data_IF_103853536254
#
_entry.id   IF_103853536254
#
_cell.length_a   1.000
_cell.length_b   1.000
_cell.length_c   1.000
_cell.angle_alpha   90.00
_cell.angle_beta   90.00
_cell.angle_gamma   90.00
#
_symmetry.space_group_name_H-M   'P 1'
#
loop_
_entity.id
_entity.type
_entity.pdbx_description
1 polymer ?
#
# COMPACT_ATOMS: atom_id res chain seq x y z
N UNK A 1 -21.85 31.42 14.81
CA UNK A 1 -20.37 30.53 15.70
C UNK A 1 -20.30 29.15 14.64
N UNK A 2 -19.20 29.35 14.01
CA UNK A 2 -19.00 28.11 13.08
C UNK A 2 -17.71 27.64 14.29
N UNK A 3 -18.38 26.10 14.75
CA UNK A 3 -17.26 25.40 15.36
C UNK A 3 -16.03 24.47 13.60
N UNK A 4 -15.01 24.99 14.34
CA UNK A 4 -13.72 24.56 13.37
C UNK A 4 -13.79 23.00 14.25
N UNK A 5 -14.23 22.34 12.97
CA UNK A 5 -14.00 20.83 13.29
C UNK A 5 -12.62 20.50 13.65
N UNK A 6 -11.95 19.87 14.42
CA UNK A 6 -10.53 19.76 15.14
C UNK A 6 -10.36 18.87 14.52
N UNK A 7 -9.13 18.62 13.33
CA UNK A 7 -8.71 17.82 13.01
C UNK A 7 -8.78 16.29 13.60
N UNK A 8 -9.49 15.21 13.02
CA UNK A 8 -9.60 13.97 14.01
C UNK A 8 -8.19 13.76 14.30
N UNK A 9 -7.57 13.54 15.50
CA UNK A 9 -6.67 13.11 16.33
C UNK A 9 -6.52 12.23 16.20
N UNK A 10 -5.24 11.32 15.50
CA UNK A 10 -5.17 9.63 15.31
C UNK A 10 -5.82 8.41 16.36
N UNK A 11 -6.63 7.84 16.31
CA UNK A 11 -7.13 7.27 17.25
C UNK A 11 -5.95 5.89 17.35
N UNK A 12 -5.23 6.63 17.95
CA UNK A 12 -4.52 5.16 18.92
C UNK A 12 -5.29 4.71 20.09
N UNK A 13 -5.60 3.88 19.75
CA UNK A 13 -6.51 2.74 20.75
C UNK A 13 -7.03 3.84 22.06
N UNK A 14 -8.44 3.15 22.18
CA UNK A 14 -8.78 4.02 23.80
C UNK A 14 -7.75 3.20 24.80
N UNK A 15 -7.70 4.43 25.67
CA UNK A 15 -6.82 3.74 26.66
C UNK A 15 -7.02 2.49 27.91
N UNK A 16 -7.85 1.60 27.56
CA UNK A 16 -8.20 0.34 28.15
C UNK A 16 -8.06 -0.57 27.52
N UNK A 17 -7.88 -0.47 26.24
CA UNK A 17 -7.40 -2.04 25.25
C UNK A 17 -6.31 -2.65 25.37
N UNK A 18 -6.61 -4.09 25.24
CA UNK A 18 -5.60 -4.66 25.78
C UNK A 18 -5.19 -5.60 24.58
N UNK A 19 -3.99 -6.23 24.50
CA UNK A 19 -3.61 -7.34 23.10
C UNK A 19 -2.98 -6.59 22.12
N UNK A 20 -2.75 -5.36 21.62
CA UNK A 20 -2.03 -4.79 20.69
C UNK A 20 -0.79 -5.42 20.50
N UNK A 21 0.03 -5.80 21.27
CA UNK A 21 1.33 -6.64 20.90
C UNK A 21 2.16 -5.37 21.23
N UNK A 22 3.44 -5.03 20.61
CA UNK A 22 4.56 -4.25 20.20
C UNK A 22 4.06 -3.12 19.05
N UNK A 23 3.31 -2.01 19.78
CA UNK A 23 3.25 -1.01 18.94
C UNK A 23 4.51 -0.79 17.79
N UNK A 24 4.09 -0.54 17.01
CA UNK A 24 4.45 0.21 15.28
C UNK A 24 5.09 1.69 15.59
N UNK A 25 5.33 2.61 16.19
CA UNK A 25 5.56 3.89 16.64
C UNK A 25 4.94 4.57 14.93
N UNK A 26 3.79 5.24 14.81
CA UNK A 26 3.49 6.32 13.98
C UNK A 26 3.36 7.40 14.66
N UNK A 27 3.86 7.69 15.27
CA UNK A 27 3.77 9.24 16.80
C UNK A 27 2.21 9.93 16.52
N UNK A 28 1.37 9.39 16.01
CA UNK A 28 -0.40 10.11 16.19
C UNK A 28 -0.24 10.72 14.72
N UNK A 29 0.89 10.32 13.42
CA UNK A 29 0.72 10.72 12.38
C UNK A 29 -0.31 9.31 11.40
N UNK A 30 -0.82 8.41 11.85
CA UNK A 30 -1.17 7.10 11.36
C UNK A 30 -2.64 6.49 12.36
N UNK A 31 -3.56 6.01 12.03
CA UNK A 31 -3.94 5.00 12.88
C UNK A 31 -3.38 3.55 13.27
N UNK A 32 -3.02 3.04 14.09
CA UNK A 32 -2.60 1.92 14.62
C UNK A 32 -3.74 0.39 14.63
N UNK A 33 -3.56 -0.44 14.35
CA UNK A 33 -4.95 -1.71 14.83
C UNK A 33 -4.22 -2.53 15.57
N UNK A 34 -5.23 -3.22 16.20
CA UNK A 34 -4.79 -4.76 17.20
C UNK A 34 -4.66 -5.30 16.11
N UNK A 35 -3.89 -6.89 15.95
CA UNK A 35 -4.32 -7.99 15.27
C UNK A 35 -5.80 -8.68 15.45
N UNK A 36 -6.13 -8.55 14.35
CA UNK A 36 -7.50 -8.75 13.60
C UNK A 36 -8.48 -7.72 13.92
N UNK A 37 -8.48 -6.73 14.24
CA UNK A 37 -9.02 -5.01 14.96
C UNK A 37 -9.76 -5.25 13.30
N UNK A 38 -8.88 -4.77 11.95
CA UNK A 38 -9.86 -4.25 10.86
C UNK A 38 -9.91 -5.90 9.93
N UNK A 39 -10.88 -6.10 10.28
CA UNK A 39 -11.34 -7.38 9.23
C UNK A 39 -11.68 -6.89 7.28
N UNK A 40 -11.01 -7.12 6.50
CA UNK A 40 -11.38 -6.82 5.28
C UNK A 40 -12.57 -7.69 4.48
N UNK A 41 -13.07 -8.73 5.36
CA UNK A 41 -13.99 -9.24 5.07
C UNK A 41 -15.35 -8.81 5.57
N UNK A 42 -15.09 -7.71 6.50
CA UNK A 42 -16.04 -6.92 6.50
C UNK A 42 -16.00 -5.25 6.37
N UNK A 43 -15.02 -5.52 6.30
CA UNK A 43 -14.91 -3.60 6.01
C UNK A 43 -15.00 -3.46 4.27
N UNK A 44 -14.20 -4.26 3.98
CA UNK A 44 -14.21 -3.90 2.09
C UNK A 44 -15.61 -4.15 1.73
N UNK A 45 -16.11 -3.02 0.81
CA UNK A 45 -16.98 -2.80 0.01
C UNK A 45 -17.14 -3.31 -1.64
N UNK A 46 -16.60 -4.04 -1.73
CA UNK A 46 -15.97 -4.47 -3.17
C UNK A 46 -15.58 -3.56 -4.29
N UNK A 47 -15.34 -2.40 -3.63
CA UNK A 47 -15.14 -1.44 -4.57
C UNK A 47 -13.45 -0.79 -4.51
N UNK A 48 -13.22 -0.56 -5.71
CA UNK A 48 -12.16 -0.01 -6.60
C UNK A 48 -11.96 1.41 -6.76
N UNK A 49 -10.91 2.31 -6.61
CA UNK A 49 -10.79 3.91 -6.62
C UNK A 49 -10.36 4.31 -8.54
N UNK A 50 -9.52 3.19 -8.54
CA UNK A 50 -9.68 3.22 -10.36
C UNK A 50 -8.13 2.42 -10.50
N UNK A 51 -8.12 2.17 -12.03
CA UNK A 51 -7.21 1.06 -12.44
C UNK A 51 -6.68 1.38 -13.60
N UNK A 52 -5.14 1.37 -13.47
CA UNK A 52 -4.22 1.77 -14.91
C UNK A 52 -3.14 0.81 -15.07
N UNK A 53 -3.73 0.71 -16.26
CA UNK A 53 -2.31 0.21 -17.18
C UNK A 53 -1.68 0.47 -17.32
N UNK A 54 -0.36 -0.37 -17.83
CA UNK A 54 0.99 0.03 -18.70
C UNK A 54 1.17 1.23 -17.61
N UNK A 55 1.77 1.40 -16.46
CA UNK A 55 2.04 2.54 -15.47
C UNK A 55 3.46 1.99 -15.05
N UNK A 56 4.45 2.48 -14.77
CA UNK A 56 6.07 2.44 -14.71
C UNK A 56 6.07 3.01 -13.33
N UNK A 57 5.79 3.56 -12.27
CA UNK A 57 5.93 4.53 -11.16
C UNK A 57 5.23 3.57 -9.99
N UNK A 58 4.44 2.27 -10.28
CA UNK A 58 4.10 1.66 -9.17
C UNK A 58 5.09 0.45 -9.16
N UNK A 59 6.07 0.27 -9.06
CA UNK A 59 7.05 -0.81 -8.90
C UNK A 59 7.71 -1.02 -10.15
N UNK A 60 8.57 -2.21 -10.28
CA UNK A 60 9.78 -2.51 -11.19
C UNK A 60 9.10 -3.22 -12.62
N UNK A 61 9.47 -2.32 -13.58
CA UNK A 61 8.65 -2.85 -14.88
C UNK A 61 7.62 -1.75 -15.57
N UNK A 62 6.72 -2.67 -16.53
CA UNK A 62 5.62 -1.85 -16.91
C UNK A 62 4.67 -2.56 -16.31
N UNK A 63 3.87 -1.89 -15.29
CA UNK A 63 2.51 -2.90 -14.38
C UNK A 63 1.59 -1.91 -15.06
N UNK A 64 0.41 -3.35 -14.20
CA UNK A 64 -1.01 -3.25 -14.37
C UNK A 64 -0.77 -2.13 -13.14
N UNK A 65 -1.69 -1.13 -12.83
CA UNK A 65 -1.78 -1.11 -11.44
C UNK A 65 -3.48 -0.78 -10.35
N UNK A 66 -3.76 -1.83 -9.22
CA UNK A 66 -5.61 -1.41 -9.45
C UNK A 66 -5.29 -0.90 -8.33
N UNK A 67 -6.15 0.24 -7.91
CA UNK A 67 -6.05 1.02 -6.67
C UNK A 67 -7.33 0.69 -6.01
N UNK A 68 -7.25 -0.01 -4.74
CA UNK A 68 -8.51 -0.44 -3.81
C UNK A 68 -9.20 1.09 -3.33
N UNK A 69 -10.44 0.60 -3.02
CA UNK A 69 -11.03 1.90 -1.86
C UNK A 69 -11.45 1.51 -0.63
N UNK A 70 -10.81 2.47 0.56
CA UNK A 70 -10.98 1.90 1.93
C UNK A 70 -9.68 1.58 2.69
N UNK A 71 -9.25 2.80 3.36
CA UNK A 71 -8.12 2.90 4.54
C UNK A 71 -8.12 3.45 5.44
N UNK A 72 -8.26 2.67 6.67
CA UNK A 72 -8.20 3.47 7.86
C UNK A 72 -6.95 3.64 9.07
N UNK A 73 -6.07 3.66 8.13
CA UNK A 73 -4.60 4.24 8.90
C UNK A 73 -4.89 5.50 8.48
N UNK A 74 -5.42 6.33 7.89
CA UNK A 74 -5.56 8.08 8.06
C UNK A 74 -4.47 8.59 8.14
N UNK A 75 -3.50 8.04 7.32
CA UNK A 75 -1.70 8.98 7.49
C UNK A 75 -1.64 9.94 6.92
N UNK A 76 -1.30 11.28 7.99
CA UNK A 76 -1.49 12.37 8.00
C UNK A 76 -0.62 13.07 6.70
N UNK A 77 -1.07 13.43 5.70
CA UNK A 77 -0.53 13.80 4.32
C UNK A 77 -0.40 12.90 3.20
N UNK A 78 -1.46 11.82 3.61
CA UNK A 78 -1.71 10.73 2.56
C UNK A 78 -2.11 10.89 1.19
N UNK A 79 -1.29 10.50 0.04
CA UNK A 79 -1.24 10.88 -1.39
C UNK A 79 -2.96 10.27 -1.88
N UNK A 80 -3.46 9.66 -0.80
CA UNK A 80 -4.56 8.80 -1.66
C UNK A 80 -5.74 9.38 -0.24
N UNK A 81 -5.69 10.19 0.33
CA UNK A 81 -6.35 10.37 1.61
C UNK A 81 -8.17 10.87 0.90
N UNK A 82 -8.59 10.88 -0.76
CA UNK A 82 -9.42 10.96 -1.17
C UNK A 82 -10.17 9.34 -1.29
N UNK A 83 -9.75 8.32 -1.41
CA UNK A 83 -10.22 7.12 -1.01
C UNK A 83 -10.13 6.30 0.34
N UNK A 84 -9.85 6.50 1.17
CA UNK A 84 -10.09 6.30 2.64
C UNK A 84 -11.30 5.68 3.29
N UNK A 85 -12.43 6.25 2.19
CA UNK A 85 -13.69 5.45 2.50
C UNK A 85 -13.70 4.29 1.56
N UNK A 86 -14.20 3.37 1.89
CA UNK A 86 -14.55 2.00 1.92
C UNK A 86 -15.59 1.63 0.18
N UNK A 87 -16.27 3.07 0.37
CA UNK A 87 -17.29 3.51 -1.04
C UNK A 87 -16.67 3.89 -1.97
N UNK A 88 -15.38 4.88 -1.89
CA UNK A 88 -15.10 5.51 -2.98
C UNK A 88 -14.57 4.48 -4.15
N UNK A 89 -15.16 5.18 -5.47
CA UNK A 89 -14.63 4.75 -6.62
C UNK A 89 -16.01 4.01 -7.16
N UNK A 90 -16.15 2.99 -7.88
CA UNK A 90 -17.05 2.10 -8.37
C UNK A 90 -16.61 0.63 -8.29
N UNK A 91 -17.57 -0.26 -8.53
CA UNK A 91 -17.38 -1.78 -8.41
C UNK A 91 -16.78 -2.44 -8.93
N UNK A 92 -15.96 -3.21 -8.17
CA UNK A 92 -14.82 -4.09 -9.30
C UNK A 92 -15.71 -5.30 -9.72
N UNK A 93 -15.44 -5.29 -10.90
CA UNK A 93 -16.67 -6.01 -11.70
C UNK A 93 -15.79 -7.21 -12.62
N UNK A 94 -16.44 -8.05 -13.13
CA UNK A 94 -16.35 -9.72 -14.20
C UNK A 94 -15.16 -9.13 -14.99
N UNK A 95 -16.18 -7.91 -15.77
CA UNK A 95 -15.48 -7.45 -16.96
C UNK A 95 -14.38 -6.46 -16.77
N UNK A 96 -13.86 -5.82 -15.64
CA UNK A 96 -13.18 -5.14 -15.10
C UNK A 96 -11.88 -6.06 -14.99
N UNK A 97 -12.12 -7.55 -14.44
CA UNK A 97 -11.08 -8.31 -14.19
C UNK A 97 -10.74 -9.00 -15.23
N UNK A 98 -11.64 -9.44 -16.54
CA UNK A 98 -11.28 -10.00 -17.46
C UNK A 98 -10.03 -9.21 -18.58
N UNK A 99 -10.56 -7.43 -17.87
CA UNK A 99 -9.55 -6.39 -19.00
C UNK A 99 -8.27 -6.49 -17.96
N UNK A 100 -7.86 -6.57 -16.65
CA UNK A 100 -6.82 -6.48 -16.19
C UNK A 100 -5.99 -8.21 -16.59
N UNK A 101 -6.75 -9.27 -16.55
CA UNK A 101 -6.21 -11.06 -17.15
C UNK A 101 -5.54 -10.13 -18.75
N UNK A 102 -6.24 -9.62 -19.44
CA UNK A 102 -5.71 -9.83 -20.40
C UNK A 102 -5.03 -8.40 -20.90
N UNK A 103 -4.94 -7.06 -20.48
CA UNK A 103 -3.60 -5.96 -20.37
C UNK A 103 -2.30 -6.96 -19.36
N UNK A 104 -2.54 -8.25 -18.55
CA UNK A 104 -1.25 -8.57 -18.13
C UNK A 104 -0.59 -9.73 -19.16
N UNK A 105 -1.58 -10.23 -19.97
CA UNK A 105 -0.88 -11.18 -21.03
C UNK A 105 0.15 -10.63 -21.85
N UNK A 106 -0.05 -9.37 -22.16
CA UNK A 106 1.01 -9.18 -23.17
C UNK A 106 2.32 -9.08 -22.29
N UNK A 107 3.16 -9.64 -23.54
CA UNK A 107 4.36 -9.71 -22.79
C UNK A 107 5.00 -8.76 -22.65
N UNK A 108 5.12 -7.65 -22.75
CA UNK A 108 6.05 -6.62 -21.90
C UNK A 108 5.32 -5.96 -20.99
N UNK A 109 4.39 -6.22 -20.48
CA UNK A 109 3.97 -5.99 -18.82
C UNK A 109 4.68 -7.26 -17.72
N UNK A 110 5.38 -6.55 -17.02
CA UNK A 110 6.07 -7.08 -15.98
C UNK A 110 5.16 -7.72 -14.93
N UNK A 111 3.83 -7.05 -14.35
CA UNK A 111 2.87 -7.74 -13.60
C UNK A 111 1.71 -6.58 -13.13
N UNK A 112 1.44 -7.17 -11.98
CA UNK A 112 0.27 -6.34 -11.11
C UNK A 112 1.07 -5.51 -9.92
N UNK A 113 0.55 -4.43 -9.48
CA UNK A 113 0.71 -3.90 -8.28
C UNK A 113 -0.66 -3.57 -7.52
N UNK A 114 -0.38 -3.97 -6.03
CA UNK A 114 -2.19 -3.76 -5.70
C UNK A 114 -1.53 -2.34 -4.74
N UNK A 115 -2.21 -1.44 -4.51
CA UNK A 115 -2.01 -0.38 -4.25
C UNK A 115 -3.45 0.69 -3.58
N UNK A 116 -3.66 2.33 -3.56
CA UNK A 116 -4.34 2.97 -3.57
C UNK A 116 -4.71 2.84 -1.74
N UNK A 117 -6.29 2.50 -1.49
CA UNK A 117 -6.61 2.59 0.07
C UNK A 117 -5.54 1.29 0.99
N UNK A 118 -6.19 0.52 1.14
CA UNK A 118 -5.35 -0.42 2.17
C UNK A 118 -5.63 -2.08 0.72
N UNK A 119 -4.99 -2.76 1.10
CA UNK A 119 -4.76 -3.98 -0.33
C UNK A 119 -5.04 -4.88 0.99
N UNK A 120 -4.62 -4.85 2.13
CA UNK A 120 -4.57 -6.28 3.01
C UNK A 120 -5.86 -5.97 4.10
N UNK A 121 -7.19 -5.15 3.43
CA UNK A 121 -8.11 -4.88 3.96
C UNK A 121 -9.65 -4.87 2.31
N UNK A 122 -8.98 -5.61 1.19
CA UNK A 122 -9.64 -5.86 0.17
C UNK A 122 -9.04 -7.25 0.02
N UNK A 123 -9.03 -8.22 0.17
CA UNK A 123 -8.84 -9.04 0.40
C UNK A 123 -10.13 -10.16 -0.41
N UNK A 124 -11.17 -9.58 -0.21
CA UNK A 124 -12.47 -10.34 -0.95
C UNK A 124 -12.41 -9.68 -2.39
N UNK A 125 -11.22 -9.00 -2.60
CA UNK A 125 -11.06 -8.81 -4.06
C UNK A 125 -9.62 -9.16 -4.78
N UNK A 126 -9.14 -8.97 -3.89
CA UNK A 126 -7.66 -9.17 -4.28
C UNK A 126 -7.04 -10.68 -4.17
N UNK A 127 -7.31 -11.42 -3.39
CA UNK A 127 -7.21 -12.89 -3.20
C UNK A 127 -7.85 -13.71 -4.38
N UNK A 128 -9.21 -13.29 -5.07
CA UNK A 128 -9.46 -14.01 -6.31
C UNK A 128 -8.69 -13.65 -7.33
N UNK A 129 -8.08 -12.71 -7.57
CA UNK A 129 -7.60 -11.73 -8.65
C UNK A 129 -6.23 -12.48 -8.29
N UNK A 130 -5.17 -12.40 -7.73
CA UNK A 130 -4.07 -13.28 -6.92
C UNK A 130 -4.05 -14.41 -7.56
N UNK A 131 -4.66 -15.21 -6.74
CA UNK A 131 -4.84 -17.02 -7.30
C UNK A 131 -5.29 -16.96 -8.82
N UNK A 132 -6.15 -16.17 -9.55
CA UNK A 132 -6.17 -16.03 -10.93
C UNK A 132 -5.17 -15.71 -11.62
N UNK A 133 -4.24 -14.78 -11.64
CA UNK A 133 -2.99 -14.67 -11.88
C UNK A 133 -1.79 -15.65 -11.39
N UNK A 134 -1.91 -16.10 -10.68
CA UNK A 134 -0.69 -17.26 -10.37
C UNK A 134 -1.41 -18.73 -11.53
N UNK A 135 -2.46 -19.09 -11.64
CA UNK A 135 -3.24 -20.06 -12.03
C UNK A 135 -2.68 -19.79 -13.99
N UNK A 136 -3.01 -18.37 -14.51
CA UNK A 136 -3.11 -18.20 -15.76
C UNK A 136 -1.31 -18.33 -16.03
N UNK A 137 -0.88 -17.35 -15.10
CA UNK A 137 0.58 -16.84 -15.40
C UNK A 137 2.05 -17.50 -14.56
N UNK A 138 1.38 -18.40 -13.22
CA UNK A 138 2.22 -18.80 -12.95
C UNK A 138 3.31 -17.43 -11.84
N UNK A 139 4.40 -17.64 -11.72
CA UNK A 139 5.29 -16.22 -11.92
C UNK A 139 5.78 -15.33 -12.16
N UNK A 140 5.59 -15.57 -13.96
CA UNK A 140 5.94 -14.95 -14.77
C UNK A 140 5.31 -13.97 -14.57
N UNK A 141 4.48 -13.61 -14.07
CA UNK A 141 4.11 -11.99 -13.40
C UNK A 141 4.06 -12.11 -12.14
N UNK A 142 4.30 -10.96 -11.90
CA UNK A 142 4.81 -10.75 -10.11
C UNK A 142 4.14 -10.06 -10.14
N UNK A 143 3.47 -9.57 -8.79
CA UNK A 143 2.61 -9.24 -7.54
C UNK A 143 3.15 -8.41 -6.65
N UNK A 144 3.43 -7.04 -6.46
CA UNK A 144 3.82 -6.08 -5.58
C UNK A 144 2.17 -5.88 -5.03
N UNK A 145 2.16 -5.60 -3.78
CA UNK A 145 1.52 -4.97 -2.65
C UNK A 145 2.18 -3.56 -1.93
N UNK A 146 1.81 -2.30 -1.73
CA UNK A 146 1.78 -1.54 -0.91
C UNK A 146 0.47 -2.15 0.03
N UNK A 147 1.06 -1.80 1.85
CA UNK A 147 0.17 -1.64 2.90
C UNK A 147 0.55 -0.97 3.96
N UNK A 148 -0.31 0.03 4.48
CA UNK A 148 0.37 0.46 5.93
C UNK A 148 0.44 -0.48 7.30
N UNK A 149 0.42 -1.72 6.75
CA UNK A 149 0.86 -2.66 7.88
C UNK A 149 2.51 -2.82 7.66
N UNK A 150 3.12 -3.76 8.92
CA UNK A 150 4.35 -3.73 8.92
C UNK A 150 3.80 -5.50 8.81
N UNK A 151 5.18 -5.85 8.11
CA UNK A 151 5.33 -7.52 8.09
C UNK A 151 5.16 -8.22 9.83
N UNK A 152 5.69 -7.77 10.67
CA UNK A 152 5.35 -8.13 12.03
C UNK A 152 4.12 -7.81 12.92
N UNK A 153 3.15 -6.82 11.86
CA UNK A 153 2.00 -6.75 12.37
C UNK A 153 1.16 -7.90 11.47
N UNK A 154 1.51 -7.78 10.27
CA UNK A 154 0.70 -9.22 9.56
C UNK A 154 1.07 -10.87 9.52
N UNK A 155 2.02 -10.60 10.65
CA UNK A 155 2.24 -12.11 11.36
C UNK A 155 1.67 -12.20 12.78
N UNK A 156 1.29 -11.33 13.55
CA UNK A 156 0.96 -11.50 14.84
C UNK A 156 -0.59 -12.69 15.02
N UNK A 157 -0.47 -13.24 16.43
CA UNK A 157 -1.54 -14.36 16.69
C UNK A 157 -2.25 -13.52 16.68
N UNK A 158 -3.55 -13.71 15.58
CA UNK A 158 -4.83 -13.12 16.15
C UNK A 158 -5.14 -12.36 14.55
N UNK A 159 -4.21 -12.27 14.46
CA UNK A 159 -4.50 -11.59 12.24
C UNK A 159 -5.48 -12.15 11.47
N UNK A 160 -6.37 -11.64 10.72
CA UNK A 160 -7.03 -12.18 10.00
C UNK A 160 -6.60 -13.70 9.13
N UNK A 161 -6.93 -14.50 8.79
CA UNK A 161 -5.75 -15.56 7.75
C UNK A 161 -5.96 -15.06 6.56
N UNK A 162 -6.88 -14.14 5.87
CA UNK A 162 -6.96 -14.08 4.28
C UNK A 162 -6.44 -12.54 3.97
N UNK A 163 -5.32 -11.88 5.07
CA UNK A 163 -4.44 -11.17 4.69
C UNK A 163 -3.07 -12.37 4.74
N UNK A 164 -2.93 -13.01 5.50
CA UNK A 164 -1.83 -14.07 5.20
C UNK A 164 -2.17 -15.31 4.05
N UNK A 165 -3.18 -15.20 3.45
CA UNK A 165 -3.29 -15.74 2.05
C UNK A 165 -2.89 -14.68 1.36
N UNK A 166 -3.68 -13.55 1.17
CA UNK A 166 -3.09 -12.53 0.13
C UNK A 166 -1.31 -12.47 -0.13
N UNK A 167 -0.88 -12.39 1.14
CA UNK A 167 0.64 -12.03 1.61
C UNK A 167 1.51 -13.68 0.47
N UNK A 168 1.22 -14.37 1.04
CA UNK A 168 1.65 -16.34 0.48
C UNK A 168 1.26 -15.60 -1.12
N UNK A 169 0.35 -14.99 -1.68
CA UNK A 169 0.24 -15.30 -2.94
C UNK A 169 0.85 -13.74 -3.99
N UNK A 170 1.88 -12.99 -3.31
CA UNK A 170 2.46 -11.86 -3.76
C UNK A 170 3.75 -11.76 -3.64
N UNK A 171 4.75 -11.20 -4.81
CA UNK A 171 6.13 -11.42 -4.69
C UNK A 171 6.91 -10.22 -3.51
N UNK A 172 6.39 -9.09 -3.70
CA UNK A 172 6.92 -8.01 -3.52
C UNK A 172 6.14 -7.59 -1.98
N UNK A 173 6.37 -7.14 -1.08
CA UNK A 173 5.33 -6.05 -0.14
C UNK A 173 6.13 -5.29 -0.42
N UNK A 174 5.72 -3.50 0.18
CA UNK A 174 6.00 -2.69 0.26
C UNK A 174 5.35 -1.85 1.82
N UNK A 175 5.74 -1.73 2.71
CA UNK A 175 5.22 -2.23 3.92
C UNK A 175 6.12 -0.90 5.16
N UNK A 176 4.73 -0.93 6.17
CA UNK A 176 4.49 0.26 6.74
C UNK A 176 3.69 1.82 6.18
N UNK A 177 2.74 2.17 7.22
CA UNK A 177 2.33 3.05 7.02
C UNK A 177 3.58 4.37 6.30
N UNK A 178 2.80 5.74 5.83
CA UNK A 178 3.39 6.54 5.57
C UNK A 178 3.43 7.41 6.89
N UNK A 179 4.75 8.18 6.77
CA UNK A 179 5.02 8.99 8.42
C UNK A 179 5.58 10.04 7.50
N UNK A 180 5.01 11.21 7.61
CA UNK A 180 5.14 12.63 7.38
C UNK A 180 6.60 13.24 7.77
N UNK A 181 7.02 13.11 8.90
CA UNK A 181 8.30 13.40 9.18
C UNK A 181 9.25 12.62 9.04
N UNK A 182 9.38 11.21 7.82
CA UNK A 182 10.17 10.34 7.28
C UNK A 182 9.68 10.70 5.66
N UNK A 183 9.28 11.71 5.38
CA UNK A 183 9.06 11.68 4.07
C UNK A 183 10.10 12.24 3.55
N UNK A 184 10.26 11.37 2.10
CA UNK A 184 11.81 11.86 1.34
C UNK A 184 11.24 11.50 -0.34
N UNK A 185 11.48 11.88 -1.23
CA UNK A 185 11.64 11.89 -2.00
C UNK A 185 12.24 11.35 -3.42
N UNK A 186 13.48 11.15 -2.65
CA UNK A 186 14.52 9.96 -3.15
C UNK A 186 14.26 8.33 -2.95
N UNK A 187 13.15 8.18 -2.18
CA UNK A 187 13.09 6.56 -1.97
C UNK A 187 12.40 5.90 -3.55
N UNK A 188 13.34 4.86 -3.35
CA UNK A 188 12.97 4.04 -4.65
C UNK A 188 11.09 3.43 -4.05
N UNK A 189 10.35 3.95 -4.95
CA UNK A 189 8.82 2.84 -4.81
C UNK A 189 8.27 3.33 -3.44
N UNK A 190 8.88 4.87 -2.37
CA UNK A 190 7.95 4.51 -1.07
C UNK A 190 8.03 6.03 -0.83
N UNK A 191 7.23 6.48 -0.07
CA UNK A 191 7.15 7.93 0.32
C UNK A 191 7.91 8.35 1.19
N UNK A 192 7.93 7.13 2.68
CA UNK A 192 8.88 7.46 3.97
C UNK A 192 9.86 6.53 4.32
N UNK A 193 10.45 7.14 4.76
CA UNK A 193 11.99 6.29 5.82
C UNK A 193 11.41 4.64 5.79
N UNK A 194 10.93 4.97 7.04
CA UNK A 194 10.43 3.52 7.60
C UNK A 194 9.69 2.67 6.97
N UNK A 195 9.26 2.81 6.02
CA UNK A 195 8.57 1.97 5.09
C UNK A 195 9.86 1.01 4.02
N UNK A 196 9.15 -0.15 4.16
CA UNK A 196 10.51 -1.57 3.48
C UNK A 196 9.91 -1.94 2.28
N UNK A 197 10.53 -2.22 1.22
CA UNK A 197 10.15 -2.96 0.11
C UNK A 197 11.37 -4.54 0.35
N UNK A 198 9.96 -5.36 0.75
CA UNK A 198 10.34 -6.71 1.26
C UNK A 198 10.08 -7.79 0.36
N UNK A 199 11.09 -9.02 -0.23
CA UNK A 199 10.73 -9.65 -0.98
C UNK A 199 9.64 -10.81 0.14
N UNK A 200 8.58 -11.08 -0.88
CA UNK A 200 7.66 -11.77 0.23
C UNK A 200 8.36 -13.36 0.35
N UNK A 201 8.31 -14.30 -0.75
CA UNK A 201 8.60 -15.26 -0.21
C UNK A 201 10.01 -15.82 0.31
N UNK A 202 11.24 -14.95 -0.10
CA UNK A 202 12.29 -14.71 1.19
C UNK A 202 12.12 -14.82 2.54
N UNK A 203 11.30 -13.71 2.60
CA UNK A 203 10.75 -13.45 3.94
C UNK A 203 10.04 -14.56 4.73
N UNK A 204 9.35 -15.35 3.98
CA UNK A 204 8.06 -16.30 4.00
C UNK A 204 8.95 -17.45 4.77
N UNK A 205 10.33 -17.66 3.62
CA UNK A 205 11.00 -18.99 3.82
C UNK A 205 11.67 -18.59 5.57
N UNK A 206 12.65 -17.43 5.47
CA UNK A 206 13.25 -17.53 6.62
C UNK A 206 12.77 -16.63 8.04
N UNK A 207 10.72 -16.39 7.64
CA UNK A 207 10.64 -16.34 9.16
C UNK A 207 10.83 -15.27 9.38
N UNK A 208 10.77 -13.79 8.47
CA UNK A 208 11.41 -12.98 9.07
C UNK A 208 11.50 -11.77 7.91
N UNK A 209 11.65 -10.41 7.79
CA UNK A 209 11.51 -9.47 6.44
C UNK A 209 12.51 -9.78 5.72
N UNK A 210 12.89 -9.92 5.22
CA UNK A 210 14.01 -9.92 3.64
C UNK A 210 13.83 -8.70 2.96
N UNK A 211 14.74 -7.78 2.79
CA UNK A 211 14.79 -6.64 1.81
C UNK A 211 14.74 -7.13 0.41
N UNK A 212 14.03 -6.76 -0.19
CA UNK A 212 14.20 -6.88 -1.72
C UNK A 212 15.35 -6.55 -2.63
N UNK A 213 16.29 -7.44 -2.60
CA UNK A 213 17.36 -7.05 -3.28
C UNK A 213 17.94 -6.07 -4.50
N UNK A 214 16.85 -5.95 -4.69
CA UNK A 214 16.72 -5.00 -6.18
C UNK A 214 16.48 -3.41 -5.32
N UNK A 215 16.50 -3.60 -4.23
CA UNK A 215 16.26 -1.88 -3.66
C UNK A 215 17.22 -1.00 -3.51
N UNK A 216 17.37 0.10 -4.56
CA UNK A 216 18.53 1.20 -4.81
C UNK A 216 17.95 2.75 -4.51
N UNK A 217 17.51 2.97 -3.59
CA UNK A 217 17.05 4.57 -2.87
C UNK A 217 18.60 5.87 -3.92
N UNK A 218 17.77 6.82 -4.59
CA UNK A 218 18.87 7.83 -5.08
C UNK A 218 19.03 8.60 -4.42
N UNK A 219 20.44 8.79 -4.20
CA UNK A 219 21.40 9.92 -3.56
C UNK A 219 21.73 11.17 -3.97
N UNK A 220 21.58 12.22 -3.77
CA UNK A 220 21.27 13.07 -4.56
C UNK A 220 22.94 13.73 -4.48
N UNK A 221 23.28 13.39 -6.18
CA UNK A 221 24.38 14.61 -6.22
C UNK A 221 23.76 15.51 -7.10
N UNK A 222 22.68 16.66 -6.59
CA UNK A 222 22.28 17.81 -7.23
C UNK A 222 23.31 19.04 -7.69
N UNK A 223 23.80 19.22 -8.72
CA UNK A 223 24.53 20.73 -8.62
C UNK A 223 23.48 22.07 -8.21
N UNK A 224 24.34 22.70 -7.39
CA UNK A 224 23.98 23.80 -6.37
C UNK A 224 22.76 24.89 -7.50
N UNK A 225 22.45 24.40 -8.94
CA UNK A 225 22.28 25.37 -10.01
C UNK A 225 20.69 24.90 -10.26
N UNK A 226 20.88 23.89 -10.38
CA UNK A 226 19.30 22.95 -10.01
C UNK A 226 18.02 23.55 -9.01
N UNK A 227 18.66 23.73 -7.70
CA UNK A 227 18.16 23.99 -6.17
C UNK A 227 17.63 25.34 -6.60
N UNK A 228 18.05 26.40 -7.36
CA UNK A 228 17.21 27.48 -7.36
C UNK A 228 16.21 27.71 -7.87
N UNK A 229 15.44 26.97 -8.58
CA UNK A 229 14.59 27.22 -9.65
C UNK A 229 13.42 26.27 -9.01
N UNK A 230 13.66 25.64 -8.77
CA UNK A 230 12.85 24.54 -7.93
C UNK A 230 11.89 25.16 -6.62
N UNK A 231 13.00 25.63 -5.97
CA UNK A 231 12.00 26.41 -4.66
C UNK A 231 10.87 27.43 -4.94
N UNK A 232 11.21 27.81 -6.18
CA UNK A 232 10.27 29.14 -6.67
C UNK A 232 9.23 28.21 -7.18
N UNK A 233 9.09 27.31 -7.91
CA UNK A 233 7.85 26.49 -8.41
C UNK A 233 7.09 25.87 -7.69
N UNK A 234 7.78 25.28 -6.35
CA UNK A 234 6.73 24.38 -5.52
C UNK A 234 5.87 25.70 -4.49
N UNK A 235 5.99 26.69 -3.95
CA UNK A 235 5.57 27.88 -3.92
C UNK A 235 4.72 28.42 -4.63
N UNK A 236 4.19 28.08 -6.23
CA UNK A 236 3.61 28.80 -7.03
C UNK A 236 2.30 27.60 -6.96
N UNK A 237 2.67 26.74 -7.01
CA UNK A 237 1.51 25.42 -6.95
C UNK A 237 0.49 25.03 -5.65
N UNK A 238 1.23 26.06 -4.80
CA UNK A 238 0.06 25.77 -3.30
C UNK A 238 -0.99 27.48 -2.94
N UNK A 239 -0.74 27.84 -4.23
CA UNK A 239 -1.66 29.39 -4.17
C UNK A 239 -2.62 28.86 -4.71
#
# INVERSE_FOLDING_TARGET
MSGKETPMAGRDFAAGETGRGPGVPSRGLANDPRAGQWDGRVLSKRMIADYKPFVVTDGEGIRCSLYVSGCPFHCEGCFNASIWDFRAGHEYTPALEEKIIADLAQPWVQGITFLGGEPLLNTPVLVPLARRIRREFGHSKDIWSWTGYTWEELMRPGETPDKRELLELIDVLVDGRYLKDEHDSLLQFRGSRNQRILDVPASLAAGKPVVWAKLHDQERDVPEIYLKDRAAGESRQAS
#
